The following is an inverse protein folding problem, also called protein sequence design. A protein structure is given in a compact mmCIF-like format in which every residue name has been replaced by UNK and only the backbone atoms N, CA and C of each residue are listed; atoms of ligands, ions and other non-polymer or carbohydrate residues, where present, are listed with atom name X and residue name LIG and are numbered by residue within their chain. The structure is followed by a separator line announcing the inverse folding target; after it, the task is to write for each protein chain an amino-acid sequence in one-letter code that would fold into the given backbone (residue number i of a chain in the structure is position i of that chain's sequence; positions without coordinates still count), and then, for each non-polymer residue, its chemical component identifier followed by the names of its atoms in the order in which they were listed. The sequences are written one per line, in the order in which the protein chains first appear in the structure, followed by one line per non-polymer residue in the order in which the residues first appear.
data_IF_569312109431
#
_entry.id   IF_569312109431
#
_cell.length_a   1.000
_cell.length_b   1.000
_cell.length_c   1.000
_cell.angle_alpha   90.00
_cell.angle_beta   90.00
_cell.angle_gamma   90.00
#
_symmetry.space_group_name_H-M   'P 1'
#
loop_
_entity.id
_entity.type
_entity.pdbx_description
1 polymer ?
#
# COMPACT_ATOMS: atom_id res chain seq x y z
N UNK A 1 -11.88 -14.91 32.32
CA UNK A 1 -11.50 -13.07 32.32
C UNK A 1 -11.21 -12.79 31.30
N UNK A 2 -11.70 -11.85 30.20
CA UNK A 2 -11.44 -11.52 28.99
C UNK A 2 -10.58 -10.06 29.17
N UNK A 3 -9.60 -9.98 29.12
CA UNK A 3 -8.31 -8.85 29.41
C UNK A 3 -8.41 -8.10 27.99
N UNK A 4 -9.72 -7.30 27.57
CA UNK A 4 -9.60 -6.48 26.23
C UNK A 4 -8.53 -5.26 26.81
N UNK A 5 -7.66 -5.80 26.22
CA UNK A 5 -6.25 -4.76 26.00
C UNK A 5 -6.30 -3.71 24.97
N UNK A 6 -7.58 -2.68 25.12
CA UNK A 6 -8.22 -1.67 23.64
C UNK A 6 -7.05 -1.05 23.83
N UNK A 7 -6.75 -1.19 21.96
CA UNK A 7 -5.98 -0.10 21.99
C UNK A 7 -6.62 1.17 21.45
N UNK A 8 -6.01 2.37 22.23
CA UNK A 8 -6.23 3.86 22.36
C UNK A 8 -5.62 4.38 21.30
N UNK A 9 -7.38 4.67 20.12
CA UNK A 9 -6.80 5.76 18.78
C UNK A 9 -6.65 6.97 19.59
N UNK A 10 -5.93 7.68 19.36
CA UNK A 10 -5.79 9.46 19.91
C UNK A 10 -6.16 9.88 18.44
N UNK A 11 -7.51 10.28 18.35
CA UNK A 11 -7.66 11.65 17.37
C UNK A 11 -7.06 12.21 16.89
N UNK A 12 -5.83 12.27 16.37
CA UNK A 12 -5.18 13.71 15.48
C UNK A 12 -6.30 14.49 14.72
N UNK A 13 -6.00 15.92 14.64
CA UNK A 13 -6.81 16.72 14.25
C UNK A 13 -6.91 17.12 12.85
N UNK A 14 -7.68 16.81 12.26
CA UNK A 14 -7.92 16.78 10.73
C UNK A 14 -6.85 18.12 10.00
N UNK A 15 -5.93 18.23 9.69
CA UNK A 15 -4.97 19.15 9.15
C UNK A 15 -5.85 20.02 7.59
N UNK A 16 -6.04 20.92 8.11
CA UNK A 16 -6.45 21.23 7.01
C UNK A 16 -5.59 21.60 5.97
N UNK A 17 -6.08 20.95 4.90
CA UNK A 17 -5.17 21.01 3.90
C UNK A 17 -5.68 22.19 2.74
N UNK A 18 -4.67 23.46 2.19
CA UNK A 18 -5.13 24.47 1.72
C UNK A 18 -5.89 23.93 0.41
N UNK A 19 -6.32 25.05 0.41
CA UNK A 19 -7.72 24.97 -1.40
C UNK A 19 -6.96 24.65 -2.46
N UNK A 20 -5.57 24.89 -2.48
CA UNK A 20 -4.71 25.25 -4.08
C UNK A 20 -3.34 24.00 -4.08
N UNK A 21 -3.53 23.54 -3.06
CA UNK A 21 -2.81 21.95 -3.48
C UNK A 21 -3.54 20.87 -4.16
N UNK A 22 -2.73 20.57 -5.08
CA UNK A 22 -3.29 19.47 -6.18
C UNK A 22 -2.30 17.84 -5.47
N UNK A 23 -3.29 17.53 -4.77
CA UNK A 23 -2.95 16.16 -4.43
C UNK A 23 -2.60 15.12 -5.17
N UNK A 24 -3.11 15.17 -6.54
CA UNK A 24 -3.09 13.72 -7.40
C UNK A 24 -1.68 14.09 -8.21
N UNK A 25 -0.55 14.93 -7.66
CA UNK A 25 0.72 15.07 -8.43
C UNK A 25 0.82 13.79 -9.78
N UNK A 26 1.17 12.63 -9.37
CA UNK A 26 1.96 11.62 -10.16
C UNK A 26 0.76 10.86 -10.94
N UNK A 27 -0.43 10.67 -9.86
CA UNK A 27 -1.30 9.86 -10.51
C UNK A 27 -1.97 10.43 -11.86
N UNK A 28 -2.13 12.04 -11.73
CA UNK A 28 -2.56 12.73 -12.36
C UNK A 28 -1.87 12.68 -14.05
N UNK A 29 -0.51 12.43 -14.17
CA UNK A 29 0.33 12.30 -15.62
C UNK A 29 -0.73 11.81 -16.42
N UNK A 30 -0.93 10.38 -15.61
CA UNK A 30 -1.95 8.95 -16.18
C UNK A 30 -3.61 9.09 -16.32
N UNK A 31 -3.95 9.41 -15.42
CA UNK A 31 -5.04 9.94 -15.34
C UNK A 31 -5.78 11.38 -16.33
N UNK A 32 -5.33 12.19 -16.38
CA UNK A 32 -5.63 13.18 -16.62
C UNK A 32 -4.97 13.59 -18.23
N UNK A 33 -3.89 13.28 -18.69
CA UNK A 33 -3.95 13.60 -19.86
C UNK A 33 -4.17 12.61 -21.01
N UNK A 34 -4.75 13.32 -22.09
CA UNK A 34 -5.46 12.57 -23.00
C UNK A 34 -4.62 11.70 -23.61
N UNK A 35 -3.30 11.59 -24.25
CA UNK A 35 -2.45 10.92 -24.56
C UNK A 35 -2.32 9.51 -23.96
N UNK A 36 -2.58 9.49 -22.53
CA UNK A 36 -2.31 8.49 -22.16
C UNK A 36 -3.95 7.59 -21.83
N UNK A 37 -4.44 7.70 -22.85
CA UNK A 37 -6.17 6.95 -22.43
C UNK A 37 -5.50 5.09 -22.58
N UNK A 38 -4.66 4.73 -23.14
CA UNK A 38 -4.48 3.70 -23.05
C UNK A 38 -4.37 2.65 -21.19
N UNK A 39 -3.71 3.91 -20.78
CA UNK A 39 -3.47 3.55 -19.09
C UNK A 39 -4.45 3.91 -18.34
N UNK A 40 -5.43 4.90 -19.01
CA UNK A 40 -7.19 5.04 -18.47
C UNK A 40 -7.89 3.61 -18.50
N UNK A 41 -7.71 3.25 -19.40
CA UNK A 41 -8.68 2.19 -19.96
C UNK A 41 -8.25 0.97 -18.93
N UNK A 42 -6.68 0.49 -18.32
CA UNK A 42 -6.31 -0.48 -17.35
C UNK A 42 -6.74 0.05 -16.16
N UNK A 43 -6.60 1.42 -16.22
CA UNK A 43 -7.29 1.35 -14.51
C UNK A 43 -8.90 1.46 -14.50
N UNK A 44 -9.49 2.04 -15.64
CA UNK A 44 -10.99 1.24 -15.62
C UNK A 44 -11.14 -0.36 -15.73
N UNK A 45 -10.14 -0.85 -15.86
CA UNK A 45 -10.34 -2.38 -16.23
C UNK A 45 -9.84 -2.90 -14.86
N UNK A 46 -9.31 -2.41 -13.96
CA UNK A 46 -9.10 -2.94 -12.37
C UNK A 46 -10.04 -2.22 -11.49
N UNK A 47 -11.31 -1.19 -12.28
CA UNK A 47 -12.57 -1.05 -11.33
C UNK A 47 -12.15 0.24 -10.95
N UNK A 48 -11.51 1.16 -11.41
CA UNK A 48 -11.42 2.83 -11.09
C UNK A 48 -12.59 3.43 -11.83
N UNK A 49 -13.74 4.20 -11.10
CA UNK A 49 -14.37 5.43 -11.86
C UNK A 49 -13.63 6.63 -12.29
N UNK A 50 -14.47 7.11 -13.20
CA UNK A 50 -13.85 8.99 -13.60
C UNK A 50 -13.87 9.54 -12.34
N UNK A 51 -14.47 9.93 -11.21
CA UNK A 51 -14.56 10.39 -10.02
C UNK A 51 -13.20 9.74 -9.24
N UNK A 52 -12.89 8.47 -9.29
CA UNK A 52 -11.94 7.97 -8.82
C UNK A 52 -10.03 8.41 -9.80
N UNK A 53 -10.39 8.47 -11.04
CA UNK A 53 -9.21 9.55 -11.77
C UNK A 53 -8.68 10.79 -11.49
N UNK A 54 -9.65 11.40 -10.71
CA UNK A 54 -9.24 12.88 -9.89
C UNK A 54 -8.79 12.45 -8.89
N UNK A 55 -8.61 11.06 -7.90
CA UNK A 55 -8.47 10.97 -7.09
C UNK A 55 -6.76 10.85 -6.76
N UNK A 56 -6.14 11.01 -5.30
CA UNK A 56 -4.69 10.55 -5.23
C UNK A 56 -4.87 9.27 -5.47
N UNK A 57 -3.98 8.10 -6.11
CA UNK A 57 -3.56 7.20 -6.00
C UNK A 57 -2.48 6.70 -4.94
N UNK A 58 -2.56 5.77 -4.10
CA UNK A 58 -1.86 5.69 -3.32
C UNK A 58 -1.66 3.83 -3.20
N UNK A 59 -0.41 3.61 -3.25
CA UNK A 59 0.44 2.19 -3.82
C UNK A 59 0.92 1.71 -1.96
N UNK A 60 0.14 0.35 -2.04
CA UNK A 60 0.24 -0.26 -0.76
C UNK A 60 0.92 -1.13 -0.73
N UNK A 61 2.12 -1.68 -0.30
CA UNK A 61 3.02 -2.20 -0.45
C UNK A 61 3.35 -3.22 0.75
N UNK A 62 2.08 -4.19 1.19
CA UNK A 62 2.86 -5.60 2.02
C UNK A 62 4.10 -5.78 1.85
N UNK A 63 4.58 -6.32 2.75
CA UNK A 63 5.91 -7.62 2.60
C UNK A 63 5.16 -9.12 3.01
N UNK A 64 3.66 -9.50 2.20
CA UNK A 64 3.27 -10.57 2.79
C UNK A 64 3.53 -11.93 2.37
N UNK A 65 4.25 -13.26 2.81
CA UNK A 65 4.42 -14.36 2.57
C UNK A 65 3.67 -15.23 3.58
N UNK A 66 3.32 -16.58 3.13
CA UNK A 66 2.58 -17.45 4.34
C UNK A 66 4.21 -18.26 5.34
N UNK A 67 5.36 -18.17 4.31
CA UNK A 67 5.81 -19.24 5.11
C UNK A 67 7.07 -18.61 6.22
N UNK A 68 6.86 -17.42 6.48
CA UNK A 68 7.07 -16.33 7.88
C UNK A 68 5.93 -15.88 8.50
N UNK A 69 5.86 -16.22 9.96
CA UNK A 69 4.66 -15.92 10.88
C UNK A 69 4.59 -14.08 11.12
N UNK A 70 5.89 -13.43 10.69
CA UNK A 70 5.67 -12.00 10.86
C UNK A 70 5.96 -11.24 9.74
N UNK A 71 5.36 -11.84 8.30
CA UNK A 71 5.06 -11.81 7.54
C UNK A 71 3.25 -12.39 6.84
N UNK A 72 2.91 -13.28 7.43
CA UNK A 72 1.55 -14.00 7.04
C UNK A 72 0.45 -13.08 6.94
N UNK A 73 0.41 -12.00 8.13
CA UNK A 73 -0.93 -11.43 8.43
C UNK A 73 -0.53 -9.73 7.92
N UNK A 74 -0.22 -9.30 6.57
CA UNK A 74 0.33 -8.41 6.51
C UNK A 74 -0.47 -8.04 5.14
N UNK A 75 -1.00 -8.77 4.54
CA UNK A 75 -1.99 -8.64 3.21
C UNK A 75 -3.38 -8.53 3.85
N UNK A 76 -3.85 -8.88 5.51
CA UNK A 76 -4.89 -7.88 6.04
C UNK A 76 -4.56 -7.11 6.65
N UNK A 77 -3.94 -6.66 6.94
CA UNK A 77 -3.27 -4.92 7.67
C UNK A 77 -3.34 -4.63 6.26
N UNK A 78 -2.79 -4.71 5.23
CA UNK A 78 -3.17 -3.64 3.85
C UNK A 78 -4.30 -3.63 3.25
N UNK A 79 -5.34 -4.71 3.51
CA UNK A 79 -6.41 -4.48 3.36
C UNK A 79 -7.38 -3.51 4.52
N UNK A 80 -7.01 -3.59 5.95
CA UNK A 80 -7.07 -2.28 6.12
C UNK A 80 -6.75 -0.76 6.04
N UNK A 81 -5.73 -0.68 5.65
CA UNK A 81 -5.13 0.50 5.17
C UNK A 81 -5.87 0.77 3.97
N UNK A 82 -6.00 -0.45 2.68
CA UNK A 82 -7.40 0.04 1.23
C UNK A 82 -8.21 0.54 2.42
N UNK A 83 -8.48 0.32 3.19
CA UNK A 83 -9.83 0.74 3.64
C UNK A 83 -10.16 2.23 4.28
N UNK A 84 -9.67 2.27 4.94
CA UNK A 84 -8.85 4.00 5.33
C UNK A 84 -8.61 4.74 3.97
N UNK A 85 -7.65 4.21 3.27
CA UNK A 85 -7.80 5.08 2.25
C UNK A 85 -8.97 5.63 1.40
N UNK A 86 -9.98 5.06 1.24
CA UNK A 86 -11.61 4.46 0.68
C UNK A 86 -11.91 5.73 1.33
N UNK A 87 -12.28 5.54 3.20
CA UNK A 87 -12.87 6.36 3.71
C UNK A 87 -12.44 8.10 3.65
N UNK A 88 -11.06 8.15 3.51
CA UNK A 88 -10.35 9.23 3.07
C UNK A 88 -10.58 10.19 1.74
N UNK A 89 -11.29 9.48 0.94
CA UNK A 89 -11.84 9.45 -0.06
C UNK A 89 -10.30 9.48 -1.13
N UNK A 90 -9.61 8.90 -1.09
CA UNK A 90 -8.08 8.28 -1.60
C UNK A 90 -8.42 6.69 -2.51
N UNK A 91 -7.68 6.84 -3.64
CA UNK A 91 -7.87 5.58 -4.53
C UNK A 91 -6.43 4.45 -4.02
N UNK A 92 -7.08 3.23 -2.73
CA UNK A 92 -5.85 2.52 -2.34
C UNK A 92 -6.03 1.42 -3.62
N UNK A 93 -4.53 1.00 -3.85
CA UNK A 93 -4.08 -0.05 -4.73
C UNK A 93 -3.09 -0.97 -4.06
N UNK A 94 -3.18 -2.18 -3.84
CA UNK A 94 -2.56 -3.48 -3.24
C UNK A 94 -1.56 -3.84 -4.11
N UNK A 95 -0.12 -3.42 -4.00
CA UNK A 95 0.77 -4.62 -4.74
C UNK A 95 1.64 -5.19 -3.23
N UNK A 96 2.30 -6.34 -3.70
CA UNK A 96 2.99 -7.06 -2.62
C UNK A 96 4.81 -6.96 -3.43
N UNK A 97 5.40 -7.27 -2.79
CA UNK A 97 6.82 -7.30 -2.85
C UNK A 97 7.41 -8.84 -1.81
N UNK A 98 9.00 -9.09 -1.93
CA UNK A 98 8.79 -10.62 -1.39
C UNK A 98 9.61 -10.06 -0.32
N UNK A 99 9.71 -11.26 0.50
CA UNK A 99 10.31 -11.26 1.42
C UNK A 99 11.77 -12.44 1.82
N UNK A 100 11.76 -12.79 3.26
CA UNK A 100 12.59 -14.01 3.74
C UNK A 100 12.95 -13.97 5.01
N UNK A 101 13.12 -15.10 5.37
CA UNK A 101 13.14 -15.26 7.00
C UNK A 101 14.34 -15.60 7.43
N UNK A 102 15.30 -14.64 7.90
CA UNK A 102 16.10 -15.12 8.93
C UNK A 102 16.36 -16.19 9.49
N UNK A 103 14.85 -16.07 10.41
CA UNK A 103 15.23 -17.45 11.42
C UNK A 103 14.93 -18.68 10.22
N UNK A 104 14.72 -18.55 9.56
CA UNK A 104 14.63 -20.34 8.60
C UNK A 104 16.03 -20.02 7.73
N UNK A 105 16.73 -19.13 7.12
CA UNK A 105 17.84 -19.17 6.90
C UNK A 105 18.98 -19.10 7.46
N UNK A 106 19.32 -18.74 8.66
CA UNK A 106 20.63 -18.89 9.63
C UNK A 106 21.08 -20.26 9.70
N UNK A 107 21.97 -19.62 9.26
CA UNK A 107 23.10 -21.03 9.27
C UNK A 107 23.30 -22.17 7.92
N UNK A 108 22.37 -21.31 6.99
CA UNK A 108 22.18 -22.12 5.47
C UNK A 108 23.68 -21.14 4.60
N UNK A 109 23.66 -21.34 3.63
CA UNK A 109 24.02 -20.58 2.04
C UNK A 109 22.60 -19.62 1.57
N UNK A 110 21.43 -20.03 2.31
CA UNK A 110 20.52 -18.83 2.15
C UNK A 110 20.81 -17.46 2.93
N UNK A 111 21.35 -17.31 3.80
CA UNK A 111 21.62 -16.09 4.61
C UNK A 111 22.34 -15.02 3.73
N UNK A 112 22.70 -15.79 2.70
CA UNK A 112 23.22 -14.68 1.78
C UNK A 112 22.28 -13.98 0.95
N UNK A 113 21.42 -14.85 0.34
CA UNK A 113 20.37 -13.68 -0.42
C UNK A 113 19.29 -12.69 0.92
N UNK A 114 19.45 -12.75 2.43
CA UNK A 114 19.04 -12.24 2.95
C UNK A 114 19.45 -10.35 3.05
N UNK A 115 20.99 -9.93 3.27
CA UNK A 115 21.30 -8.57 2.87
C UNK A 115 20.89 -8.12 1.34
N UNK A 116 20.95 -9.01 -0.06
CA UNK A 116 20.90 -8.88 -0.76
C UNK A 116 19.30 -8.50 -1.17
N UNK A 117 18.64 -9.09 -0.47
CA UNK A 117 16.76 -8.63 -0.37
C UNK A 117 16.76 -7.51 0.10
N UNK A 118 17.84 -7.21 1.47
CA UNK A 118 17.47 -5.84 2.26
C UNK A 118 17.91 -4.53 1.35
N UNK A 119 18.80 -4.77 0.34
CA UNK A 119 19.53 -3.81 -0.69
C UNK A 119 18.79 -3.30 -1.23
N UNK A 120 17.63 -4.11 -2.05
CA UNK A 120 17.18 -4.20 -3.61
C UNK A 120 15.61 -3.45 -3.11
N UNK A 121 15.69 -2.69 -1.93
CA UNK A 121 14.47 -1.92 -1.84
C UNK A 121 15.01 -0.22 -0.96
N UNK A 122 15.42 -0.50 -0.69
CA UNK A 122 16.26 0.95 -0.50
C UNK A 122 16.83 1.52 -1.35
#
# INVERSE_FOLDING_TARGET
MSSEGGVEIHSVPKASVPSNVKLNKYSSQITQNKARGGAQAMLYAVGLTEEDMNKPQIGISPIWWEGNPCNSHLLDLAQKVKEGCTQEGLVGLIFNTIGVSDAITMGTEGMRYSSVLALLFI
#
